data_IF_995326128640
#
_entry.id   IF_995326128640
#
_cell.length_a   1.000
_cell.length_b   1.000
_cell.length_c   1.000
_cell.angle_alpha   90.00
_cell.angle_beta   90.00
_cell.angle_gamma   90.00
#
_symmetry.space_group_name_H-M   'P 1'
#
loop_
_entity.id
_entity.type
_entity.pdbx_description
1 polymer ?
#
# COMPACT_ATOMS: atom_id res chain seq x y z
N UNK A 1 40.20 15.91 -21.67
CA UNK A 1 39.63 16.19 -20.19
C UNK A 1 38.07 15.78 -20.34
N UNK A 2 37.47 15.30 -19.60
CA UNK A 2 36.10 15.30 -19.72
C UNK A 2 35.15 16.38 -19.01
N UNK A 3 34.20 16.54 -19.58
CA UNK A 3 32.93 17.89 -19.03
C UNK A 3 32.45 16.70 -17.83
N UNK A 4 32.02 17.33 -16.74
CA UNK A 4 31.15 17.29 -15.83
C UNK A 4 29.95 17.49 -16.48
N UNK A 5 29.04 16.35 -16.14
CA UNK A 5 27.69 16.42 -16.37
C UNK A 5 26.79 15.86 -15.14
N UNK A 6 25.78 16.72 -15.06
CA UNK A 6 24.64 16.04 -14.35
C UNK A 6 23.43 14.79 -14.37
N UNK A 7 23.95 13.20 -13.78
CA UNK A 7 23.06 12.45 -14.14
C UNK A 7 22.44 12.23 -12.74
N UNK A 8 21.31 11.46 -13.10
CA UNK A 8 20.50 11.19 -12.32
C UNK A 8 20.21 9.03 -12.39
N UNK A 9 20.74 8.25 -11.09
CA UNK A 9 20.67 7.04 -11.04
C UNK A 9 18.99 6.84 -11.41
N UNK A 10 19.41 5.84 -12.29
CA UNK A 10 17.79 5.05 -13.55
C UNK A 10 17.72 4.03 -12.89
N UNK A 11 18.54 3.09 -12.78
CA UNK A 11 18.56 1.87 -12.18
C UNK A 11 19.85 1.50 -11.82
N UNK A 12 19.87 -0.08 -11.09
CA UNK A 12 21.65 -0.76 -10.57
C UNK A 12 20.87 -2.25 -10.03
N UNK A 13 21.67 -2.95 -10.84
CA UNK A 13 21.49 -4.55 -10.91
C UNK A 13 22.49 -4.58 -9.53
N UNK A 14 22.00 -5.39 -9.45
CA UNK A 14 22.70 -6.76 -8.04
C UNK A 14 23.15 -7.98 -8.43
N UNK A 15 23.66 -8.68 -7.72
CA UNK A 15 23.98 -9.97 -7.81
C UNK A 15 23.43 -10.53 -6.67
N UNK A 16 22.31 -11.89 -7.52
CA UNK A 16 20.67 -11.89 -6.63
C UNK A 16 21.39 -13.42 -5.62
N UNK A 17 22.87 -13.42 -5.35
CA UNK A 17 23.34 -13.84 -4.24
C UNK A 17 24.21 -12.94 -3.26
N UNK A 18 24.62 -12.28 -3.45
CA UNK A 18 26.32 -11.33 -3.11
C UNK A 18 25.89 -9.95 -3.37
N UNK A 19 26.57 -9.59 -2.35
CA UNK A 19 26.36 -7.65 -2.25
C UNK A 19 26.99 -7.35 -3.07
N UNK A 20 27.14 -7.52 -3.92
CA UNK A 20 28.15 -7.09 -5.65
C UNK A 20 26.97 -6.39 -6.38
N UNK A 21 27.55 -4.59 -6.66
CA UNK A 21 26.91 -4.46 -7.99
C UNK A 21 27.15 -5.05 -9.28
N UNK A 22 26.54 -4.91 -10.51
CA UNK A 22 26.68 -5.88 -11.62
C UNK A 22 26.78 -4.53 -12.80
N UNK A 23 26.09 -3.71 -12.54
CA UNK A 23 25.22 -2.70 -13.20
C UNK A 23 25.25 -1.31 -12.58
N UNK A 24 24.94 0.07 -12.90
CA UNK A 24 24.60 1.16 -12.85
C UNK A 24 24.01 1.76 -13.98
N UNK A 25 22.98 2.02 -14.11
CA UNK A 25 22.23 3.19 -15.02
C UNK A 25 22.11 4.72 -14.81
N UNK A 26 23.31 5.59 -15.51
CA UNK A 26 23.01 6.55 -15.36
C UNK A 26 22.54 7.52 -16.37
N UNK A 27 21.28 8.26 -16.09
CA UNK A 27 20.45 9.39 -17.11
C UNK A 27 21.03 10.32 -16.76
N UNK A 28 21.18 10.86 -17.82
CA UNK A 28 21.87 12.11 -18.36
C UNK A 28 20.41 13.10 -18.35
N UNK A 29 20.14 14.09 -17.29
CA UNK A 29 19.12 14.98 -17.15
C UNK A 29 19.51 16.71 -17.17
N UNK A 30 18.48 16.99 -17.68
CA UNK A 30 18.67 18.64 -18.25
C UNK A 30 17.64 19.02 -16.77
N UNK A 31 18.54 20.28 -16.06
CA UNK A 31 17.49 21.10 -15.34
C UNK A 31 16.47 21.67 -14.97
N UNK A 32 15.74 22.18 -16.82
CA UNK A 32 14.43 22.03 -17.45
C UNK A 32 13.64 21.43 -17.65
N UNK A 33 13.99 20.14 -17.47
CA UNK A 33 13.26 19.09 -18.47
C UNK A 33 12.57 18.45 -17.21
N UNK A 34 10.71 17.56 -17.43
CA UNK A 34 10.33 16.92 -16.06
C UNK A 34 11.03 15.70 -16.58
N UNK A 35 11.01 15.16 -15.21
CA UNK A 35 11.56 13.26 -15.17
C UNK A 35 10.50 12.82 -14.78
N UNK A 36 9.92 11.67 -14.81
CA UNK A 36 9.55 10.52 -14.59
C UNK A 36 10.20 9.47 -14.08
N UNK A 37 9.98 9.29 -12.39
CA UNK A 37 10.33 8.14 -11.72
C UNK A 37 9.61 7.74 -10.55
N UNK A 38 9.89 6.60 -10.06
CA UNK A 38 9.43 5.90 -8.87
C UNK A 38 10.30 6.62 -7.89
N UNK A 39 9.26 7.03 -6.95
CA UNK A 39 9.77 7.20 -5.68
C UNK A 39 9.04 6.31 -4.48
N UNK A 40 10.20 5.45 -3.69
CA UNK A 40 9.33 5.17 -2.50
C UNK A 40 8.64 5.88 -1.47
N UNK A 41 7.38 4.70 -1.07
CA UNK A 41 6.93 5.32 0.11
C UNK A 41 7.07 4.90 1.35
N UNK A 42 7.44 5.96 2.40
CA UNK A 42 7.47 5.45 3.91
C UNK A 42 6.03 5.55 4.65
N UNK A 43 5.62 4.38 4.93
CA UNK A 43 3.94 4.20 5.60
C UNK A 43 4.60 4.64 7.08
N UNK A 44 4.41 5.96 8.08
CA UNK A 44 4.20 6.09 9.49
C UNK A 44 2.96 6.03 10.00
N UNK A 45 3.11 5.71 11.48
CA UNK A 45 1.95 5.61 12.16
C UNK A 45 1.29 4.10 11.88
N UNK A 46 1.51 2.97 11.20
CA UNK A 46 0.82 2.01 10.83
C UNK A 46 0.62 1.16 12.31
N UNK A 47 1.68 0.87 13.13
CA UNK A 47 1.50 0.08 14.94
C UNK A 47 0.57 1.20 15.17
N UNK A 48 0.75 2.36 15.40
CA UNK A 48 -0.65 3.21 15.86
C UNK A 48 -1.90 3.97 15.93
N UNK A 49 -2.22 3.28 14.11
CA UNK A 49 -3.53 3.91 13.86
C UNK A 49 -4.92 3.25 14.70
N UNK A 50 -5.98 4.29 14.41
CA UNK A 50 -6.71 3.52 15.70
C UNK A 50 -7.33 2.58 14.97
N UNK A 51 -7.46 1.75 13.51
CA UNK A 51 -7.58 0.53 12.97
C UNK A 51 -6.87 -0.69 13.59
N UNK A 52 -5.73 -0.40 13.74
CA UNK A 52 -4.93 -1.80 13.74
C UNK A 52 -5.05 -2.13 15.63
N UNK A 53 -4.97 -1.04 16.60
CA UNK A 53 -5.27 -0.84 17.95
C UNK A 53 -6.59 -1.25 18.46
N UNK A 54 -7.51 -0.39 17.98
CA UNK A 54 -9.14 -0.95 18.20
C UNK A 54 -9.73 -1.97 17.68
N UNK A 55 -9.54 -2.13 16.41
CA UNK A 55 -10.26 -3.18 15.46
C UNK A 55 -9.40 -4.24 15.25
N UNK A 56 -8.11 -4.47 15.60
CA UNK A 56 -7.26 -5.77 15.37
C UNK A 56 -7.04 -6.05 13.96
N UNK A 57 -7.28 -4.38 13.00
CA UNK A 57 -6.68 -4.90 11.55
C UNK A 57 -5.63 -4.67 11.46
N UNK A 58 -5.17 -5.51 10.38
CA UNK A 58 -3.56 -5.74 9.44
C UNK A 58 -3.94 -4.49 8.02
N UNK A 59 -2.72 -3.86 8.38
CA UNK A 59 -2.70 -2.23 7.19
C UNK A 59 -2.09 -3.72 5.93
N UNK A 60 -2.46 -3.63 5.04
CA UNK A 60 -1.66 -4.29 3.80
C UNK A 60 -1.41 -3.04 2.96
N UNK A 61 -0.40 -3.08 2.70
CA UNK A 61 0.45 -2.34 1.76
C UNK A 61 0.20 -3.28 -0.07
N UNK A 62 -0.68 -2.30 -0.56
CA UNK A 62 -0.77 -2.32 -2.34
C UNK A 62 0.35 -2.08 -3.33
N UNK A 63 0.54 -0.56 -2.86
CA UNK A 63 1.90 -0.15 -3.58
C UNK A 63 2.69 0.67 -2.89
N UNK A 64 4.29 0.15 -2.79
CA UNK A 64 5.47 0.64 -2.31
C UNK A 64 6.31 1.75 -2.93
N UNK A 65 5.22 2.36 -4.02
CA UNK A 65 5.84 3.32 -5.14
C UNK A 65 4.69 3.86 -5.24
N UNK A 66 5.40 4.88 -5.74
CA UNK A 66 4.50 5.67 -6.70
C UNK A 66 5.17 6.68 -7.99
N UNK A 67 4.58 6.17 -9.50
CA UNK A 67 5.27 7.38 -10.24
C UNK A 67 5.07 8.75 -10.24
N UNK A 68 6.23 9.40 -9.92
CA UNK A 68 5.75 11.09 -10.42
C UNK A 68 6.62 11.93 -11.08
N UNK A 69 5.90 12.98 -11.59
CA UNK A 69 6.77 14.03 -12.15
C UNK A 69 7.06 14.96 -12.20
N UNK A 70 8.85 15.00 -11.41
CA UNK A 70 9.21 16.23 -10.74
C UNK A 70 10.24 16.75 -11.61
N UNK A 71 10.54 17.94 -11.70
CA UNK A 71 12.05 18.75 -12.20
C UNK A 71 13.46 18.18 -11.06
N UNK A 72 14.28 17.82 -11.88
CA UNK A 72 15.24 16.82 -11.47
C UNK A 72 15.90 17.95 -10.10
N UNK A 73 15.55 18.96 -9.60
CA UNK A 73 15.89 19.79 -8.27
C UNK A 73 14.94 19.79 -7.50
N UNK A 74 13.85 19.10 -7.77
CA UNK A 74 12.58 19.02 -6.48
C UNK A 74 12.34 17.56 -5.94
N UNK A 75 13.47 16.59 -6.91
CA UNK A 75 12.91 15.20 -6.81
C UNK A 75 13.20 14.86 -5.01
N UNK A 76 12.18 13.85 -4.49
CA UNK A 76 12.17 13.48 -3.42
C UNK A 76 12.72 12.13 -2.96
N UNK A 77 13.67 11.97 -2.01
CA UNK A 77 14.01 10.77 -1.37
C UNK A 77 12.51 9.62 -1.41
N UNK A 78 11.92 9.95 -0.62
CA UNK A 78 11.11 9.22 -0.14
C UNK A 78 9.38 10.11 -0.31
N UNK A 79 8.67 9.62 0.05
CA UNK A 79 6.99 10.44 0.50
C UNK A 79 6.41 9.51 1.70
N UNK A 80 6.07 10.64 2.53
CA UNK A 80 5.70 10.23 3.81
C UNK A 80 4.25 10.20 3.14
N UNK A 81 3.50 8.66 4.06
CA UNK A 81 2.48 8.24 4.37
C UNK A 81 1.80 8.31 5.44
N UNK A 82 0.74 8.90 6.16
CA UNK A 82 0.35 8.98 7.82
C UNK A 82 -0.72 8.36 7.76
N UNK A 83 -0.83 7.01 8.53
CA UNK A 83 -2.21 5.81 8.48
C UNK A 83 -2.63 6.35 9.79
N UNK A 84 -2.24 7.31 10.81
CA UNK A 84 -3.12 7.57 11.95
C UNK A 84 -4.70 7.28 12.25
N UNK A 85 -4.48 7.58 11.11
CA UNK A 85 -6.67 8.22 10.82
C UNK A 85 -7.10 7.14 9.81
N UNK A 86 -6.87 6.14 9.66
CA UNK A 86 -7.33 5.04 8.65
C UNK A 86 -8.66 4.22 9.29
N UNK A 87 -9.47 4.21 8.95
CA UNK A 87 -10.52 3.59 9.05
C UNK A 87 -10.11 2.29 8.68
N UNK A 88 -10.61 1.04 9.17
CA UNK A 88 -11.16 -0.37 9.26
C UNK A 88 -11.83 -0.19 7.64
N UNK A 89 -11.80 -1.07 6.67
CA UNK A 89 -12.32 -1.04 5.38
C UNK A 89 -11.89 0.30 4.08
N UNK A 90 -11.13 1.42 5.05
CA UNK A 90 -11.09 1.97 3.90
C UNK A 90 -9.78 1.80 3.31
N UNK A 91 -9.36 2.97 2.31
CA UNK A 91 -8.15 2.37 1.92
C UNK A 91 -7.40 4.31 1.34
N UNK A 92 -6.23 4.42 1.77
CA UNK A 92 -5.87 5.63 1.42
C UNK A 92 -5.57 5.51 0.02
N UNK A 93 -5.52 6.42 -1.10
CA UNK A 93 -5.26 6.31 -2.31
C UNK A 93 -4.28 7.22 -2.46
N UNK A 94 -3.57 7.43 -3.59
CA UNK A 94 -2.70 8.24 -4.29
C UNK A 94 -2.49 9.93 -4.29
N UNK A 95 -4.06 10.34 -4.50
CA UNK A 95 -4.79 11.90 -4.37
C UNK A 95 -4.74 12.09 -3.14
N UNK A 96 -4.73 11.37 -2.20
CA UNK A 96 -5.48 11.81 -0.55
C UNK A 96 -3.79 12.42 -0.11
N UNK A 97 -2.67 11.89 -0.28
CA UNK A 97 -1.50 12.25 -0.02
C UNK A 97 -0.75 13.33 -0.03
N UNK A 98 -0.12 14.37 1.03
CA UNK A 98 0.90 15.54 1.00
C UNK A 98 1.83 15.25 0.00
N UNK A 99 1.65 15.65 -0.90
CA UNK A 99 3.11 15.83 -2.01
C UNK A 99 3.54 16.98 -1.83
N UNK A 100 5.28 16.99 -1.70
CA UNK A 100 5.96 17.77 -2.05
C UNK A 100 5.72 18.55 -2.87
N UNK A 101 6.46 20.22 -2.92
CA UNK A 101 6.15 21.23 -3.54
C UNK A 101 7.13 20.71 -5.00
N UNK A 102 6.30 21.11 -6.03
CA UNK A 102 6.88 20.86 -7.41
C UNK A 102 6.85 19.26 -8.40
N UNK A 103 6.35 18.19 -7.22
CA UNK A 103 5.79 17.12 -7.39
C UNK A 103 4.53 16.68 -8.07
N UNK A 104 4.39 16.26 -9.18
CA UNK A 104 3.18 15.89 -9.97
C UNK A 104 2.71 14.57 -9.87
N UNK A 105 1.59 13.74 -9.46
CA UNK A 105 1.47 12.74 -10.03
C UNK A 105 1.22 12.29 -11.74
N UNK A 106 1.85 11.04 -11.86
CA UNK A 106 1.69 10.50 -12.66
C UNK A 106 0.77 9.30 -12.93
N UNK A 107 -0.79 9.83 -13.23
CA UNK A 107 -1.60 8.90 -12.92
C UNK A 107 -1.69 8.86 -14.73
N UNK A 108 -2.24 7.72 -14.81
CA UNK A 108 -2.17 7.25 -16.57
C UNK A 108 -3.76 7.62 -17.14
N UNK A 109 -4.80 7.54 -16.57
CA UNK A 109 -6.16 8.17 -16.24
C UNK A 109 -6.11 9.26 -15.12
N UNK A 110 -7.23 10.09 -15.16
CA UNK A 110 -7.14 11.34 -14.39
C UNK A 110 -8.22 10.66 -13.25
N UNK A 111 -9.05 9.23 -13.79
CA UNK A 111 -9.89 8.55 -12.43
C UNK A 111 -9.20 7.42 -12.13
N UNK A 112 -7.88 7.14 -12.50
CA UNK A 112 -6.97 6.17 -11.46
C UNK A 112 -6.65 7.02 -10.47
N UNK A 113 -7.53 6.37 -9.19
CA UNK A 113 -6.63 6.84 -7.82
C UNK A 113 -6.27 5.57 -7.42
N UNK A 114 -5.46 5.12 -7.72
CA UNK A 114 -4.72 3.50 -6.90
C UNK A 114 -4.41 3.53 -5.47
N UNK A 115 -5.08 3.14 -4.92
CA UNK A 115 -5.28 2.38 -3.62
C UNK A 115 -3.51 1.90 -2.97
N UNK A 116 -2.93 3.07 -1.65
CA UNK A 116 -1.61 2.35 -1.65
C UNK A 116 -1.70 1.82 -0.41
N UNK A 117 -2.35 1.63 0.74
CA UNK A 117 -2.50 1.07 1.80
C UNK A 117 -3.79 0.53 1.74
N UNK A 118 -4.65 -0.27 2.54
CA UNK A 118 -5.70 -0.44 3.20
C UNK A 118 -5.82 -1.38 4.56
N UNK A 119 -6.69 -1.09 5.31
CA UNK A 119 -7.07 -1.87 6.49
C UNK A 119 -7.79 -2.52 6.17
N UNK A 120 -7.36 -3.97 6.78
CA UNK A 120 -8.35 -5.47 6.90
C UNK A 120 -8.41 -6.00 8.10
N UNK A 121 -9.62 -6.17 8.24
CA UNK A 121 -9.23 -7.43 9.62
C UNK A 121 -9.29 -8.77 9.10
N UNK A 122 -8.09 -9.83 9.67
CA UNK A 122 -7.93 -10.44 9.49
C UNK A 122 -8.67 -11.78 10.05
N UNK A 123 -9.64 -12.23 8.96
CA UNK A 123 -10.94 -12.95 9.11
C UNK A 123 -10.73 -14.27 10.52
N UNK A 124 -9.59 -14.57 10.65
CA UNK A 124 -9.75 -15.91 12.14
C UNK A 124 -9.81 -15.05 13.24
N UNK A 125 -9.89 -13.65 13.30
CA UNK A 125 -10.80 -12.86 14.57
C UNK A 125 -12.27 -12.45 14.53
N UNK A 126 -12.70 -12.89 13.35
CA UNK A 126 -14.08 -12.99 13.02
C UNK A 126 -14.75 -14.31 13.53
N UNK A 127 -14.47 -15.28 13.74
CA UNK A 127 -14.82 -16.85 13.91
C UNK A 127 -15.44 -16.59 15.38
N UNK A 128 -14.65 -15.51 16.23
CA UNK A 128 -15.18 -15.80 17.38
C UNK A 128 -16.67 -15.38 18.37
N UNK A 129 -17.66 -14.66 17.19
CA UNK A 129 -18.83 -13.56 17.13
C UNK A 129 -19.69 -14.21 16.69
N UNK A 130 -19.71 -15.52 16.26
CA UNK A 130 -20.46 -16.21 16.15
C UNK A 130 -21.65 -17.40 16.99
N UNK A 131 -21.71 -17.56 17.85
CA UNK A 131 -22.04 -18.77 18.90
C UNK A 131 -22.59 -17.98 19.98
N UNK A 132 -24.33 -17.80 19.21
CA UNK A 132 -25.53 -17.68 19.79
C UNK A 132 -25.89 -18.50 19.76
N UNK A 133 -26.72 -19.25 21.04
CA UNK A 133 -26.95 -21.00 21.18
C UNK A 133 -28.03 -21.26 20.30
N UNK A 134 -28.12 -22.21 19.76
CA UNK A 134 -29.49 -22.80 19.02
C UNK A 134 -29.84 -24.64 19.89
N UNK A 135 -30.87 -23.70 21.09
CA UNK A 135 -31.40 -25.18 21.89
C UNK A 135 -32.55 -24.06 22.46
N UNK A 136 -33.57 -24.55 22.85
CA UNK A 136 -34.37 -25.97 22.33
C UNK A 136 -35.68 -25.94 22.36
N UNK A 137 -36.96 -26.53 21.43
CA UNK A 137 -38.17 -26.62 22.13
C UNK A 137 -38.55 -27.35 20.60
N UNK A 138 -38.38 -29.07 21.08
CA UNK A 138 -39.76 -30.23 20.64
C UNK A 138 -40.54 -30.40 22.01
N UNK A 139 -41.45 -30.00 21.56
CA UNK A 139 -41.65 -32.26 22.08
C UNK A 139 -43.01 -32.27 20.72
N UNK A 140 -43.23 -33.62 20.44
CA UNK A 140 -43.84 -35.08 20.60
C UNK A 140 -45.29 -34.52 20.59
N UNK A 141 -46.49 -35.78 20.34
CA UNK A 141 -46.28 -36.98 19.72
C UNK A 141 -47.05 -37.15 18.34
N UNK A 142 -47.22 -38.58 18.14
CA UNK A 142 -46.92 -39.63 18.08
C UNK A 142 -46.91 -40.34 16.49
N UNK A 143 -46.61 -41.95 17.09
CA UNK A 143 -47.00 -42.85 15.61
C UNK A 143 -47.75 -44.07 16.84
N UNK A 144 -48.34 -44.87 15.99
CA UNK A 144 -47.64 -46.38 15.41
C UNK A 144 -48.34 -47.26 13.90
N UNK A 145 -47.39 -48.24 13.30
CA UNK A 145 -48.13 -49.39 12.72
C UNK A 145 -48.68 -48.73 11.21
N UNK A 146 -48.28 -49.99 10.55
CA UNK A 146 -47.76 -51.56 10.27
C UNK A 146 -47.36 -51.85 9.36
N UNK A 147 -45.87 -52.36 8.95
CA UNK A 147 -45.48 -54.04 8.49
C UNK A 147 -45.85 -54.09 7.00
N UNK A 148 -44.46 -55.45 6.97
CA UNK A 148 -44.63 -55.76 5.75
C UNK A 148 -44.18 -55.13 4.32
#
# INVERSE_FOLDING_TARGET
GGKAQKVLLRDYQMHPFKPLVLHIDFQRVSATEKVHMRVPLHFINADTSAAVKLQGAVISHISTELEVSCLPADLPEFIEVDLNKIEVGHGIHAKDIALPKGVTLVLHVEQENPVLANARIPAVKSADTEAAPAAAAAPAAEAPKDKA
#
